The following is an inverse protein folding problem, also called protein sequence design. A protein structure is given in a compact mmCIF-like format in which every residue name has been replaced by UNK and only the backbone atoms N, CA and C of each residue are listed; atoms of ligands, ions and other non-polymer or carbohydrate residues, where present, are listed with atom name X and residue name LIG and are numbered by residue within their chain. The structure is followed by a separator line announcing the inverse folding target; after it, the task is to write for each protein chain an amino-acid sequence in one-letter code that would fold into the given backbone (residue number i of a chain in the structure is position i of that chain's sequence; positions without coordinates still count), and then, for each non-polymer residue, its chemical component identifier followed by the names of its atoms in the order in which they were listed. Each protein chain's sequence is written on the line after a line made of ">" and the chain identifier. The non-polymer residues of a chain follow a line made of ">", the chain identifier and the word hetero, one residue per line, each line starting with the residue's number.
data_IF_020619442760
#
_entry.id   IF_020619442760
#
_cell.length_a   1.000
_cell.length_b   1.000
_cell.length_c   1.000
_cell.angle_alpha   90.00
_cell.angle_beta   90.00
_cell.angle_gamma   90.00
#
_symmetry.space_group_name_H-M   'P 1'
#
loop_
_entity.id
_entity.type
_entity.pdbx_description
1 polymer ?
#
# COMPACT_ATOMS: atom_id res chain seq x y z
N UNK A 1 11.53 7.82 -1.37
CA UNK A 1 11.29 6.26 -1.10
C UNK A 1 11.02 5.75 -2.41
N UNK A 2 12.00 5.05 -3.39
CA UNK A 2 11.39 5.06 -4.59
C UNK A 2 10.66 3.22 -4.74
N UNK A 3 10.49 2.63 -3.37
CA UNK A 3 9.67 1.72 -3.51
C UNK A 3 10.15 0.55 -2.26
N UNK A 4 9.04 0.43 -1.85
CA UNK A 4 8.47 0.29 -0.42
C UNK A 4 7.76 -1.49 -0.59
N UNK A 5 8.13 -2.52 -0.07
CA UNK A 5 7.69 -3.59 0.03
C UNK A 5 6.91 -4.28 1.68
N UNK A 6 6.10 -4.29 1.89
CA UNK A 6 5.88 -5.04 3.26
C UNK A 6 4.95 -6.15 3.17
N UNK A 7 5.09 -6.98 4.36
CA UNK A 7 5.06 -8.50 4.45
C UNK A 7 5.24 -8.89 5.73
N UNK A 8 4.39 -8.61 6.87
CA UNK A 8 4.00 -9.33 7.98
C UNK A 8 2.97 -10.28 8.04
N UNK A 9 2.63 -11.17 7.49
CA UNK A 9 1.71 -12.41 7.82
C UNK A 9 0.33 -11.62 8.60
N UNK A 10 -0.19 -10.11 8.01
CA UNK A 10 -1.05 -9.29 8.22
C UNK A 10 -1.37 -8.42 9.12
N UNK A 11 0.01 -7.92 9.35
CA UNK A 11 0.72 -6.26 10.31
C UNK A 11 0.47 -5.37 9.16
N UNK A 12 0.19 -5.58 7.65
CA UNK A 12 0.67 -4.40 6.74
C UNK A 12 -0.13 -3.23 6.95
N UNK A 13 -1.35 -3.23 7.39
CA UNK A 13 -2.28 -2.33 7.61
C UNK A 13 -1.61 -1.54 8.63
N UNK A 14 -1.19 -2.21 9.90
CA UNK A 14 -0.82 -1.14 11.03
C UNK A 14 0.51 -0.09 10.51
N UNK A 15 1.59 -1.06 10.18
CA UNK A 15 2.96 -0.31 9.64
C UNK A 15 2.42 0.73 8.36
N UNK A 16 1.23 0.80 7.53
CA UNK A 16 1.11 1.43 6.31
C UNK A 16 0.40 2.71 7.02
N UNK A 17 -0.24 2.58 8.17
CA UNK A 17 -1.25 3.59 8.56
C UNK A 17 -1.07 4.40 9.18
N UNK A 18 0.57 4.44 9.83
CA UNK A 18 1.59 4.55 10.78
C UNK A 18 2.66 5.73 9.89
N UNK A 19 2.51 5.55 8.51
CA UNK A 19 3.57 6.45 7.60
C UNK A 19 2.43 7.96 7.81
N UNK A 20 3.98 8.92 8.32
CA UNK A 20 3.36 10.27 7.88
C UNK A 20 3.92 10.76 6.64
N UNK A 21 2.72 10.71 5.91
CA UNK A 21 2.55 11.41 4.21
C UNK A 21 3.27 12.07 3.39
N UNK A 22 3.09 13.02 4.93
CA UNK A 22 3.43 14.73 4.57
C UNK A 22 5.26 14.64 4.50
N UNK A 23 5.85 13.83 4.90
CA UNK A 23 7.24 13.72 5.70
C UNK A 23 7.78 12.69 4.42
N UNK A 24 7.25 11.55 4.59
CA UNK A 24 7.73 10.42 3.22
C UNK A 24 6.91 10.68 2.46
N UNK A 25 7.48 10.41 0.88
CA UNK A 25 7.10 10.18 -0.10
C UNK A 25 7.61 8.94 -0.83
N UNK A 26 6.54 7.92 -0.94
CA UNK A 26 6.97 6.79 -1.55
C UNK A 26 6.70 6.54 -3.33
N UNK A 27 7.52 6.18 -3.91
CA UNK A 27 6.70 5.97 -5.18
C UNK A 27 6.31 4.81 -5.52
N UNK A 28 5.86 3.46 -5.18
CA UNK A 28 5.70 2.90 -5.20
C UNK A 28 5.36 1.89 -3.93
N UNK A 29 4.57 1.08 -3.84
CA UNK A 29 4.29 0.26 -2.75
C UNK A 29 4.20 -1.37 -2.81
N UNK A 30 4.78 -2.28 -2.77
CA UNK A 30 3.75 -3.38 -2.49
C UNK A 30 3.69 -4.10 -1.71
N UNK A 31 2.40 -4.48 -1.50
CA UNK A 31 1.83 -4.51 0.03
C UNK A 31 1.47 -6.44 -0.47
N UNK A 32 2.08 -7.15 0.25
CA UNK A 32 1.75 -8.99 0.75
C UNK A 32 -0.03 -8.73 1.32
N UNK A 33 -1.11 -9.43 0.66
CA UNK A 33 -2.45 -9.56 1.06
C UNK A 33 -2.80 -11.11 1.31
N UNK A 34 -1.96 -12.00 0.75
CA UNK A 34 -2.22 -13.41 0.93
C UNK A 34 -3.03 -13.75 2.60
N UNK A 35 -2.36 -13.23 2.99
CA UNK A 35 -3.43 -13.62 4.88
C UNK A 35 -4.62 -12.71 5.19
N UNK A 36 -4.39 -11.41 4.03
CA UNK A 36 -5.82 -10.78 4.46
C UNK A 36 -6.61 -10.37 3.12
N UNK A 37 -6.43 -11.45 2.07
CA UNK A 37 -7.21 -10.63 0.68
C UNK A 37 -9.01 -10.28 0.95
N UNK A 38 -9.43 -10.30 2.19
CA UNK A 38 -10.58 -9.79 2.36
C UNK A 38 -10.40 -8.19 2.86
N UNK A 39 -9.01 -8.11 3.06
CA UNK A 39 -9.04 -6.21 3.53
C UNK A 39 -8.19 -5.46 2.59
N UNK A 40 -8.19 -6.45 1.25
CA UNK A 40 -7.58 -5.68 0.33
C UNK A 40 -8.18 -4.33 -0.09
N UNK A 41 -9.66 -4.05 -0.26
CA UNK A 41 -10.08 -2.90 -0.44
C UNK A 41 -9.77 -1.72 0.55
N UNK A 42 -10.17 -2.10 1.99
CA UNK A 42 -9.48 -1.34 2.88
C UNK A 42 -8.15 -0.77 2.76
N UNK A 43 -7.02 -1.33 1.82
CA UNK A 43 -5.37 -0.91 1.77
C UNK A 43 -5.75 -0.20 0.40
N UNK A 44 -6.66 -0.39 -0.28
CA UNK A 44 -6.47 0.57 -1.62
C UNK A 44 -6.95 2.19 -1.09
N UNK A 45 -8.39 1.84 -0.38
CA UNK A 45 -9.25 2.80 -0.05
C UNK A 45 -7.96 3.67 0.35
N UNK A 46 -7.80 3.44 1.60
CA UNK A 46 -6.63 3.64 3.00
C UNK A 46 -5.73 4.88 1.81
N UNK A 47 -4.82 4.03 0.90
CA UNK A 47 -3.66 4.65 0.36
C UNK A 47 -4.40 5.85 -0.84
N UNK A 48 -5.50 5.63 -1.42
CA UNK A 48 -6.12 6.31 -2.69
C UNK A 48 -6.44 7.66 -1.48
N UNK A 49 -6.98 8.04 -0.49
CA UNK A 49 -6.63 9.45 0.01
C UNK A 49 -5.42 9.91 0.60
N UNK A 50 -4.35 9.34 0.26
CA UNK A 50 -2.88 9.58 0.60
C UNK A 50 -2.35 9.79 -0.73
N UNK A 51 -3.24 9.86 -1.99
CA UNK A 51 -2.62 10.44 -3.49
C UNK A 51 -1.64 9.13 -4.11
N UNK A 52 -2.15 7.56 -3.47
CA UNK A 52 -1.95 6.83 -4.17
C UNK A 52 -3.37 6.25 -5.58
N UNK A 53 -2.35 5.28 -6.36
CA UNK A 53 -3.53 4.50 -7.44
C UNK A 53 -3.06 3.29 -7.44
N UNK A 54 -4.10 2.16 -7.59
CA UNK A 54 -3.90 0.98 -7.93
C UNK A 54 -3.04 1.05 -9.75
N UNK A 55 -1.64 -0.06 -8.83
CA UNK A 55 -0.97 0.17 -10.55
C UNK A 55 -1.39 -1.41 -10.60
N UNK A 56 -1.19 -2.37 -10.14
CA UNK A 56 -1.30 -3.75 -10.77
C UNK A 56 -2.00 -4.45 -9.11
N UNK A 57 -2.75 -5.61 -9.63
CA UNK A 57 -2.72 -6.42 -8.48
C UNK A 57 -2.03 -7.88 -8.86
N UNK A 58 -1.33 -8.72 -8.00
CA UNK A 58 -0.34 -9.30 -8.57
C UNK A 58 -1.25 -10.80 -7.96
N UNK A 59 -0.98 -11.83 -7.39
CA UNK A 59 -0.75 -13.05 -7.02
C UNK A 59 -1.21 -12.91 -5.84
N UNK A 60 -0.11 -12.56 -4.72
CA UNK A 60 -0.36 -12.00 -3.85
C UNK A 60 -0.31 -10.43 -3.07
N UNK A 61 0.82 -10.12 -3.79
CA UNK A 61 0.94 -8.70 -4.06
C UNK A 61 -0.02 -7.28 -3.78
N UNK A 62 -0.45 -6.39 -3.71
CA UNK A 62 -0.83 -5.41 -4.63
C UNK A 62 0.01 -4.38 -3.94
N UNK A 63 0.34 -3.75 -5.74
CA UNK A 63 0.91 -2.31 -6.17
C UNK A 63 0.04 -1.18 -5.95
N UNK A 64 0.80 -0.25 -5.61
CA UNK A 64 0.12 0.96 -5.32
C UNK A 64 1.09 2.05 -5.62
N UNK A 65 1.08 3.17 -6.82
CA UNK A 65 2.00 3.41 -6.95
C UNK A 65 1.44 5.50 -6.85
N UNK A 66 2.14 6.33 -6.26
CA UNK A 66 1.71 7.64 -5.82
C UNK A 66 1.46 8.32 -7.55
N UNK A 67 0.08 9.04 -7.26
CA UNK A 67 -0.50 9.63 -8.46
C UNK A 67 -0.72 10.86 -8.08
N UNK A 68 1.01 12.05 -8.67
CA UNK A 68 0.40 13.58 -8.78
C UNK A 68 -0.64 13.92 -9.27
N UNK A 69 -1.34 14.62 -8.76
CA UNK A 69 -2.66 15.98 -9.36
C UNK A 69 -2.04 17.10 -10.25
#
# INVERSE_FOLDING_TARGET
>A
IDYFSVDLEGGEFDVISHIDYSKIDIKLFSIELAWEESRKKQYIDYLSQHGYRLAEIGTADVFMTKFNK
#
